data_IF_899973054440
#
_entry.id   IF_899973054440
#
_cell.length_a   1.000
_cell.length_b   1.000
_cell.length_c   1.000
_cell.angle_alpha   90.00
_cell.angle_beta   90.00
_cell.angle_gamma   90.00
#
_symmetry.space_group_name_H-M   'P 1'
#
loop_
_entity.id
_entity.type
_entity.pdbx_description
1 polymer ?
#
# COMPACT_ATOMS: atom_id res chain seq x y z
N UNK A 1 -13.77 11.90 -8.92
CA UNK A 1 -13.83 10.37 -8.87
C UNK A 1 -13.98 9.84 -10.21
N UNK A 2 -14.77 9.91 -10.89
CA UNK A 2 -15.00 9.19 -11.93
C UNK A 2 -13.49 9.29 -13.43
N UNK A 3 -13.67 10.74 -13.05
CA UNK A 3 -12.68 10.67 -14.46
C UNK A 3 -11.44 10.28 -13.76
N UNK A 4 -10.92 10.09 -12.90
CA UNK A 4 -9.49 9.87 -12.42
C UNK A 4 -9.46 7.99 -13.03
N UNK A 5 -10.94 7.62 -12.71
CA UNK A 5 -10.87 6.00 -13.20
C UNK A 5 -11.37 5.68 -14.32
N UNK A 6 -11.84 6.62 -14.79
CA UNK A 6 -12.31 6.83 -16.82
C UNK A 6 -10.32 6.68 -16.91
N UNK A 7 -9.63 8.06 -16.50
CA UNK A 7 -7.86 7.99 -16.95
C UNK A 7 -7.30 6.36 -16.30
N UNK A 8 -7.23 6.07 -15.50
CA UNK A 8 -6.68 5.08 -14.86
C UNK A 8 -7.17 3.58 -16.09
N UNK A 9 -8.30 3.44 -16.43
CA UNK A 9 -9.05 2.65 -17.60
C UNK A 9 -8.34 2.50 -18.71
N UNK A 10 -7.67 3.76 -18.96
CA UNK A 10 -7.72 4.08 -20.53
C UNK A 10 -6.08 4.27 -20.24
N UNK A 11 -4.95 4.05 -19.38
CA UNK A 11 -3.54 3.64 -18.67
C UNK A 11 -3.33 1.99 -18.81
N UNK A 12 -4.50 1.80 -18.06
CA UNK A 12 -4.56 -0.12 -18.61
C UNK A 12 -5.33 -0.52 -19.45
N UNK A 13 -6.12 -0.08 -20.43
CA UNK A 13 -6.95 -0.20 -21.66
C UNK A 13 -7.12 -1.87 -22.10
N UNK A 14 -5.44 -2.17 -22.18
CA UNK A 14 -5.71 -3.80 -22.55
C UNK A 14 -6.04 -4.98 -21.45
N UNK A 15 -5.76 -4.36 -20.42
CA UNK A 15 -6.30 -5.30 -18.60
C UNK A 15 -7.40 -5.27 -18.66
N UNK A 16 -8.28 -3.74 -18.34
CA UNK A 16 -9.72 -3.47 -18.15
C UNK A 16 -10.52 -2.96 -19.09
N UNK A 17 -10.09 -3.24 -20.17
CA UNK A 17 -11.08 -2.66 -21.35
C UNK A 17 -10.93 -3.65 -22.14
N UNK A 18 -10.21 -3.92 -23.24
CA UNK A 18 -10.07 -4.53 -24.45
C UNK A 18 -10.05 -6.04 -23.74
N UNK A 19 -9.61 -6.76 -22.64
CA UNK A 19 -9.83 -7.62 -22.56
C UNK A 19 -11.06 -8.17 -22.13
N UNK A 20 -11.75 -7.33 -21.62
CA UNK A 20 -13.55 -7.49 -21.36
C UNK A 20 -14.31 -7.67 -22.72
N UNK A 21 -13.95 -6.97 -23.92
CA UNK A 21 -14.31 -6.77 -24.88
C UNK A 21 -14.19 -7.92 -25.27
N UNK A 22 -13.15 -8.54 -25.59
CA UNK A 22 -12.73 -9.58 -26.31
C UNK A 22 -13.49 -10.43 -25.43
N UNK A 23 -13.00 -10.78 -24.27
CA UNK A 23 -13.63 -12.51 -23.80
C UNK A 23 -15.22 -12.19 -23.44
N UNK A 24 -15.70 -11.28 -23.55
CA UNK A 24 -17.20 -11.43 -22.63
C UNK A 24 -17.91 -11.27 -24.39
N UNK A 25 -17.27 -9.52 -24.73
CA UNK A 25 -18.49 -9.62 -26.04
C UNK A 25 -18.50 -10.32 -27.23
N UNK A 26 -16.92 -10.92 -27.53
CA UNK A 26 -16.66 -11.49 -28.95
C UNK A 26 -16.64 -12.36 -28.61
N UNK A 27 -16.07 -13.52 -27.49
CA UNK A 27 -16.49 -15.07 -27.39
C UNK A 27 -17.17 -15.40 -26.54
N UNK A 28 -18.12 -14.30 -26.44
CA UNK A 28 -19.22 -14.96 -25.01
C UNK A 28 -19.08 -15.78 -23.73
N UNK A 29 -17.80 -15.30 -23.30
CA UNK A 29 -17.37 -15.64 -21.96
C UNK A 29 -17.97 -15.14 -21.08
N UNK A 30 -18.61 -15.76 -19.74
CA UNK A 30 -18.76 -15.27 -19.00
C UNK A 30 -18.16 -14.75 -17.99
N UNK A 31 -18.75 -12.95 -17.34
CA UNK A 31 -17.35 -12.22 -16.71
C UNK A 31 -17.18 -12.84 -15.36
N UNK A 32 -15.78 -12.82 -15.56
CA UNK A 32 -15.20 -14.07 -14.25
C UNK A 32 -15.26 -12.65 -13.22
N UNK A 33 -15.90 -13.20 -11.92
CA UNK A 33 -16.39 -12.54 -10.58
C UNK A 33 -14.67 -11.95 -9.86
N UNK A 34 -14.57 -10.74 -10.16
CA UNK A 34 -13.82 -10.13 -9.55
C UNK A 34 -13.95 -9.17 -8.41
N UNK A 35 -13.98 -9.56 -7.35
CA UNK A 35 -14.23 -8.68 -6.10
C UNK A 35 -13.46 -7.52 -5.76
N UNK A 36 -12.04 -7.44 -6.00
CA UNK A 36 -11.00 -6.34 -6.08
C UNK A 36 -11.47 -5.43 -6.83
N UNK A 37 -11.93 -5.72 -8.65
CA UNK A 37 -12.31 -4.75 -9.34
C UNK A 37 -13.74 -4.02 -8.68
N UNK A 38 -14.61 -5.07 -8.37
CA UNK A 38 -15.77 -4.26 -7.77
C UNK A 38 -15.01 -3.22 -6.34
N UNK A 39 -14.64 -3.64 -5.80
CA UNK A 39 -14.35 -2.84 -4.36
C UNK A 39 -13.05 -1.81 -5.34
N UNK A 40 -12.65 -1.72 -5.69
CA UNK A 40 -11.82 -1.03 -6.95
C UNK A 40 -12.40 0.63 -7.19
N UNK A 41 -13.99 0.42 -8.20
CA UNK A 41 -14.62 0.75 -8.93
C UNK A 41 -15.50 1.36 -7.85
N UNK A 42 -15.56 0.84 -6.51
CA UNK A 42 -16.27 1.80 -5.52
C UNK A 42 -15.82 3.21 -5.06
N UNK A 43 -16.36 4.64 -5.01
CA UNK A 43 -15.86 5.54 -5.02
C UNK A 43 -15.76 6.44 -3.44
N UNK A 44 -14.91 7.14 -2.89
CA UNK A 44 -15.59 7.81 -1.82
C UNK A 44 -15.47 9.40 -2.40
N UNK A 45 -16.15 10.49 -1.81
CA UNK A 45 -16.00 11.63 -2.41
C UNK A 45 -15.33 12.14 -0.97
N UNK A 46 -14.34 12.98 -1.61
CA UNK A 46 -13.40 13.91 -0.64
C UNK A 46 -14.11 15.23 -0.24
N UNK A 47 -14.12 16.15 0.69
CA UNK A 47 -14.17 17.32 0.93
C UNK A 47 -13.50 18.19 -0.07
N UNK A 48 -13.57 19.64 -1.09
CA UNK A 48 -13.02 20.33 -1.90
C UNK A 48 -12.08 20.48 -1.12
N UNK A 49 -11.80 20.74 0.09
CA UNK A 49 -10.58 21.80 1.14
C UNK A 49 -9.87 20.72 1.11
N UNK A 50 -10.13 19.46 1.83
CA UNK A 50 -8.74 18.17 2.38
C UNK A 50 -8.51 17.84 0.85
N UNK A 51 -9.42 17.79 -0.30
CA UNK A 51 -8.58 17.43 -1.93
C UNK A 51 -7.40 18.22 -2.34
N UNK A 52 -8.17 19.62 -2.20
CA UNK A 52 -6.91 20.72 -2.37
C UNK A 52 -5.60 20.71 -1.85
N UNK A 53 -5.72 20.51 -0.38
CA UNK A 53 -5.07 20.19 0.82
C UNK A 53 -3.64 19.58 0.29
N UNK A 54 -3.94 18.05 -0.27
CA UNK A 54 -3.62 17.03 -0.56
C UNK A 54 -2.93 16.91 -2.02
N UNK A 55 -3.62 18.16 -2.86
CA UNK A 55 -3.03 18.18 -4.34
C UNK A 55 -1.66 19.82 -3.99
N UNK A 56 -1.85 20.35 -3.27
CA UNK A 56 -0.94 21.36 -3.20
C UNK A 56 0.17 21.15 -2.53
N UNK A 57 0.01 20.74 -0.89
CA UNK A 57 0.80 20.60 -0.13
C UNK A 57 1.97 19.13 0.25
N UNK A 58 1.16 18.27 -1.04
CA UNK A 58 2.10 17.09 -0.81
C UNK A 58 2.72 16.61 -2.34
N UNK A 59 1.39 16.72 -3.48
CA UNK A 59 1.92 16.62 -4.97
C UNK A 59 2.60 18.16 -5.23
N UNK A 60 2.05 19.00 -5.26
CA UNK A 60 2.55 20.39 -5.51
C UNK A 60 4.20 20.95 -4.67
N UNK A 61 4.07 21.55 -3.54
CA UNK A 61 4.88 21.95 -2.80
C UNK A 61 5.90 20.52 -2.32
N UNK A 62 5.02 18.98 -2.01
CA UNK A 62 6.09 18.33 -1.53
C UNK A 62 6.83 18.73 -0.12
N UNK A 63 6.06 18.74 0.97
CA UNK A 63 5.91 20.24 2.06
C UNK A 63 6.33 19.23 3.32
N UNK A 64 5.63 17.93 3.16
CA UNK A 64 6.16 17.07 4.77
C UNK A 64 7.70 16.51 4.69
N UNK A 65 8.09 16.55 3.30
CA UNK A 65 9.50 15.62 3.12
C UNK A 65 10.36 16.97 3.01
N UNK A 66 10.08 18.23 2.81
CA UNK A 66 10.96 19.34 3.40
C UNK A 66 10.60 20.18 4.57
N UNK A 67 10.07 18.93 5.28
CA UNK A 67 10.61 19.63 7.05
C UNK A 67 9.17 20.99 7.27
N UNK A 68 7.92 20.99 6.02
CA UNK A 68 7.98 22.43 5.51
C UNK A 68 6.10 22.26 5.76
N UNK A 69 5.62 21.26 6.06
CA UNK A 69 4.25 20.73 6.59
C UNK A 69 4.00 21.60 7.94
N UNK A 70 2.80 22.37 8.07
CA UNK A 70 2.56 22.53 9.35
C UNK A 70 0.64 22.28 9.57
N UNK A 71 0.12 21.63 10.50
CA UNK A 71 -0.80 21.14 10.55
C UNK A 71 -1.24 21.33 11.83
N UNK A 72 -2.34 22.26 12.44
CA UNK A 72 -3.39 22.66 13.64
C UNK A 72 -2.33 23.43 14.34
N UNK A 73 -0.94 24.32 13.70
CA UNK A 73 -0.15 25.10 14.16
C UNK A 73 1.32 24.39 14.77
N UNK A 74 1.19 23.11 14.46
CA UNK A 74 2.74 22.24 14.95
C UNK A 74 2.86 21.71 13.30
N UNK A 75 4.35 22.07 13.36
CA UNK A 75 5.49 21.68 12.23
C UNK A 75 6.07 20.73 12.11
N UNK A 76 5.28 19.98 10.98
CA UNK A 76 5.84 18.21 10.84
C UNK A 76 6.89 17.98 10.04
N UNK A 77 7.96 17.41 11.13
CA UNK A 77 9.45 16.91 10.60
C UNK A 77 9.33 15.57 11.17
N UNK A 78 10.16 15.20 9.74
CA UNK A 78 10.50 12.91 9.85
C UNK A 78 11.64 13.09 10.68
N UNK A 79 12.34 13.97 10.84
CA UNK A 79 13.71 13.26 10.84
C UNK A 79 13.36 13.15 12.94
N UNK A 80 12.34 13.99 13.54
CA UNK A 80 12.24 14.17 14.90
C UNK A 80 11.42 12.55 15.70
N UNK A 81 11.02 11.80 13.61
CA UNK A 81 10.38 10.10 14.56
C UNK A 81 11.18 9.08 14.48
N UNK A 82 11.39 8.99 16.20
CA UNK A 82 12.56 7.61 16.71
C UNK A 82 12.19 6.49 16.64
N UNK A 83 10.51 6.14 16.49
CA UNK A 83 10.22 5.09 16.73
C UNK A 83 10.45 4.43 15.61
N UNK A 84 11.05 2.95 15.13
CA UNK A 84 11.75 2.34 14.57
C UNK A 84 10.60 2.18 13.39
N UNK A 85 11.15 2.06 12.38
CA UNK A 85 10.21 2.26 10.90
C UNK A 85 10.49 0.86 9.81
N UNK A 86 9.48 0.27 9.67
CA UNK A 86 9.47 -1.06 8.73
C UNK A 86 8.98 -0.21 7.19
N UNK A 87 9.61 0.21 6.21
CA UNK A 87 8.89 0.27 4.89
C UNK A 87 9.04 -0.88 3.91
N UNK A 88 8.15 -0.96 3.24
CA UNK A 88 8.04 -1.87 2.14
C UNK A 88 7.74 -1.35 0.84
N UNK A 89 8.58 -1.84 0.08
CA UNK A 89 8.23 -1.67 -1.87
C UNK A 89 7.95 -2.26 -2.59
N UNK A 90 7.72 -1.86 -3.88
CA UNK A 90 7.28 -2.97 -4.66
C UNK A 90 8.39 -2.84 -5.98
N UNK A 91 9.23 -3.57 -7.06
CA UNK A 91 10.09 -3.39 -7.36
C UNK A 91 9.36 -3.04 -8.84
N UNK A 92 7.91 -3.63 -9.43
CA UNK A 92 7.48 -3.28 -10.54
C UNK A 92 5.91 -1.85 -10.10
N UNK A 93 6.21 -1.29 -8.84
CA UNK A 93 5.37 -0.48 -9.02
C UNK A 93 5.65 0.81 -9.81
N UNK A 94 4.49 1.46 -10.47
CA UNK A 94 5.07 2.53 -10.98
C UNK A 94 4.00 3.17 -10.58
N UNK A 95 3.15 3.13 -9.62
CA UNK A 95 1.99 4.22 -8.84
C UNK A 95 3.17 4.81 -7.63
N UNK A 96 3.85 4.14 -6.93
CA UNK A 96 4.63 4.23 -6.04
C UNK A 96 5.94 4.08 -6.08
N UNK A 97 6.81 4.14 -7.40
CA UNK A 97 8.24 3.41 -7.79
C UNK A 97 9.12 3.33 -6.43
N UNK A 98 9.55 2.16 -6.45
CA UNK A 98 10.41 1.98 -5.32
C UNK A 98 11.97 3.14 -4.93
N UNK A 99 12.22 3.39 -6.02
CA UNK A 99 13.19 4.93 -5.55
C UNK A 99 12.71 6.08 -5.13
N UNK A 100 11.56 6.37 -5.17
CA UNK A 100 10.50 7.71 -4.60
C UNK A 100 10.33 7.19 -2.99
N UNK A 101 10.20 5.98 -2.78
CA UNK A 101 9.49 5.53 -1.27
C UNK A 101 10.77 5.08 -0.31
N UNK A 102 11.97 4.54 -1.01
CA UNK A 102 13.32 4.71 -0.27
C UNK A 102 14.02 6.20 -0.23
N UNK A 103 14.00 6.74 -1.11
CA UNK A 103 13.85 7.96 -0.30
C UNK A 103 13.07 8.86 0.62
N UNK A 104 11.47 8.40 0.55
CA UNK A 104 11.05 9.22 1.81
C UNK A 104 11.38 8.32 3.20
N UNK A 105 11.35 7.24 2.81
CA UNK A 105 12.24 6.03 4.45
C UNK A 105 13.27 6.69 4.87
N UNK A 106 13.90 7.38 4.16
CA UNK A 106 15.34 8.11 4.54
C UNK A 106 14.72 9.37 5.10
N UNK A 107 13.97 9.96 5.34
CA UNK A 107 13.20 11.22 5.89
C UNK A 107 13.51 10.83 7.42
N UNK A 108 13.09 9.82 8.27
CA UNK A 108 12.89 9.26 9.27
C UNK A 108 14.42 9.43 10.25
N UNK A 109 14.23 9.82 11.52
CA UNK A 109 15.33 10.29 12.51
C UNK A 109 15.70 8.64 13.32
N UNK A 110 14.93 7.95 13.19
CA UNK A 110 14.65 6.76 13.80
C UNK A 110 15.11 5.64 12.97
N UNK A 111 15.36 4.19 13.47
CA UNK A 111 16.29 2.98 12.66
C UNK A 111 15.23 2.68 11.47
N UNK A 112 15.96 2.89 10.15
CA UNK A 112 14.13 1.80 9.74
C UNK A 112 14.43 1.04 9.05
N UNK A 113 13.66 0.08 8.24
CA UNK A 113 13.89 -1.50 8.05
C UNK A 113 13.10 -1.30 6.50
N UNK A 114 13.96 -1.30 5.34
CA UNK A 114 13.24 -0.99 3.93
C UNK A 114 13.45 -2.38 3.59
N UNK A 115 12.88 -3.13 2.84
CA UNK A 115 12.24 -4.20 2.19
C UNK A 115 11.65 -4.42 0.94
N UNK A 116 12.47 -4.64 -0.40
CA UNK A 116 11.75 -4.50 -1.93
C UNK A 116 10.64 -5.87 -1.98
N UNK A 117 9.59 -5.68 -2.02
CA UNK A 117 9.09 -7.19 -2.56
C UNK A 117 9.07 -7.73 -4.23
N UNK A 118 9.25 -8.36 -5.02
CA UNK A 118 8.56 -8.75 -6.62
C UNK A 118 7.32 -8.26 -7.16
N UNK A 119 7.28 -8.26 -8.00
CA UNK A 119 5.55 -7.73 -8.35
C UNK A 119 5.13 -6.11 -8.63
N UNK A 120 4.27 -6.12 -8.69
CA UNK A 120 3.38 -4.63 -8.97
C UNK A 120 2.76 -4.40 -7.39
N UNK A 121 2.22 -3.02 -7.55
CA UNK A 121 1.61 -2.13 -6.71
C UNK A 121 0.39 -3.06 -5.98
N UNK A 122 0.04 -3.98 -5.71
CA UNK A 122 -1.07 -4.87 -5.58
C UNK A 122 -0.77 -5.88 -5.07
N UNK A 123 0.31 -6.72 -6.02
CA UNK A 123 0.75 -8.17 -5.89
C UNK A 123 2.08 -8.66 -5.29
N UNK A 124 2.82 -7.39 -4.88
CA UNK A 124 4.00 -7.02 -4.30
C UNK A 124 3.50 -6.80 -2.59
N UNK A 125 2.90 -6.22 -2.71
CA UNK A 125 2.30 -5.62 -1.25
C UNK A 125 1.14 -6.94 -0.31
N UNK A 126 -0.07 -7.34 -1.20
CA UNK A 126 -0.41 -8.42 -0.76
C UNK A 126 -0.13 -9.85 -1.27
N UNK A 127 0.44 -10.81 -0.54
CA UNK A 127 1.17 -11.63 -1.33
C UNK A 127 1.30 -12.81 0.15
N UNK A 128 -0.11 -13.36 0.25
CA UNK A 128 0.08 -14.42 1.40
C UNK A 128 1.54 -15.79 1.24
N UNK A 129 1.93 -16.22 2.34
CA UNK A 129 3.07 -16.89 2.51
C UNK A 129 2.74 -18.35 1.81
N UNK A 130 1.43 -18.52 2.50
CA UNK A 130 1.00 -20.04 1.73
C UNK A 130 0.87 -20.06 -0.02
N UNK A 131 0.72 -18.53 -0.75
CA UNK A 131 1.13 -18.75 -2.57
C UNK A 131 2.69 -18.94 -2.96
N UNK A 132 3.44 -19.11 -2.07
CA UNK A 132 4.80 -19.13 -2.67
C UNK A 132 5.04 -18.86 -3.74
N UNK A 133 4.58 -17.17 -3.58
CA UNK A 133 4.85 -16.73 -5.18
C UNK A 133 5.53 -15.40 -4.83
N UNK A 134 6.47 -15.31 -6.14
CA UNK A 134 7.76 -13.86 -6.05
C UNK A 134 8.64 -14.16 -5.09
N UNK A 135 9.48 -13.08 -4.81
CA UNK A 135 10.61 -13.14 -3.96
C UNK A 135 10.70 -11.61 -3.27
N UNK A 136 11.68 -11.41 -2.07
CA UNK A 136 11.78 -9.94 -2.04
C UNK A 136 12.93 -10.16 -1.33
N UNK A 137 13.34 -8.83 -1.32
CA UNK A 137 15.02 -8.21 -1.05
C UNK A 137 15.25 -7.54 -0.01
N UNK A 138 16.25 -7.56 1.15
CA UNK A 138 16.59 -7.06 2.11
C UNK A 138 18.03 -6.86 2.56
N UNK A 139 18.24 -5.87 3.40
CA UNK A 139 19.67 -5.20 3.51
C UNK A 139 20.02 -4.63 4.54
N UNK A 140 20.78 -4.85 5.86
CA UNK A 140 20.85 -4.42 6.94
C UNK A 140 21.42 -2.25 6.63
N UNK A 141 21.43 -2.23 5.55
CA UNK A 141 22.29 -0.78 5.52
C UNK A 141 21.22 -0.24 4.78
N UNK A 142 21.54 0.92 4.59
CA UNK A 142 20.65 2.00 4.01
C UNK A 142 21.19 3.00 3.29
N UNK A 143 22.23 2.81 2.41
CA UNK A 143 23.01 4.04 1.25
C UNK A 143 22.34 4.05 1.06
N UNK A 144 23.20 5.71 0.48
CA UNK A 144 22.25 6.75 -0.18
C UNK A 144 21.24 6.49 -1.23
N UNK A 145 21.37 5.58 -2.13
CA UNK A 145 20.15 5.36 -3.30
C UNK A 145 19.87 3.96 -3.17
N UNK A 146 19.01 3.82 -3.61
CA UNK A 146 18.13 2.48 -3.81
C UNK A 146 19.11 1.15 -5.19
N UNK A 147 19.64 1.94 -5.76
CA UNK A 147 20.35 1.28 -6.52
C UNK A 147 21.68 0.87 -5.70
N UNK A 148 22.58 1.65 -5.09
CA UNK A 148 23.18 1.41 -4.00
C UNK A 148 22.76 0.00 -2.87
N UNK A 149 21.78 0.44 -2.67
CA UNK A 149 21.01 -0.75 -1.44
C UNK A 149 21.09 -2.17 -2.08
N UNK A 150 20.26 -2.13 -3.56
CA UNK A 150 20.35 -3.25 -4.15
C UNK A 150 21.24 -4.02 -4.75
N UNK A 151 22.71 -3.74 -4.14
CA UNK A 151 24.03 -4.11 -4.59
C UNK A 151 24.15 -5.09 -3.29
N UNK A 152 23.79 -4.71 -2.28
CA UNK A 152 23.84 -5.56 -0.76
C UNK A 152 22.80 -5.92 -0.66
N UNK A 153 22.17 -6.42 -1.73
CA UNK A 153 20.80 -7.35 -1.01
C UNK A 153 21.20 -8.83 -0.88
N UNK A 154 19.90 -9.61 0.13
CA UNK A 154 19.74 -10.52 -0.27
C UNK A 154 18.38 -10.94 -0.41
N UNK A 155 18.47 -11.90 -1.93
CA UNK A 155 17.04 -12.10 -2.06
C UNK A 155 16.60 -13.64 -1.67
N UNK A 156 15.16 -13.60 -0.94
CA UNK A 156 14.42 -14.72 -0.17
C UNK A 156 13.70 -14.75 -1.34
N UNK A 157 13.14 -16.17 -1.60
CA UNK A 157 12.02 -16.39 -2.52
C UNK A 157 10.78 -16.23 -1.52
N UNK A 158 9.21 -16.13 -2.54
CA UNK A 158 8.11 -15.72 -1.34
C UNK A 158 7.94 -14.57 -1.12
N UNK A 159 7.34 -14.14 0.13
CA UNK A 159 6.51 -13.73 0.54
C UNK A 159 7.08 -12.75 1.50
N UNK A 160 7.27 -11.31 1.67
CA UNK A 160 8.17 -10.61 2.58
C UNK A 160 7.52 -10.35 4.12
N UNK A 161 6.12 -11.01 4.35
CA UNK A 161 5.19 -10.83 5.22
C UNK A 161 6.25 -11.80 6.36
N UNK A 162 6.94 -13.07 6.50
CA UNK A 162 7.26 -13.61 7.42
C UNK A 162 8.74 -12.72 7.83
N UNK A 163 9.49 -11.87 7.27
CA UNK A 163 10.72 -11.20 7.37
C UNK A 163 9.72 -9.79 8.05
N UNK A 164 8.81 -9.37 7.90
CA UNK A 164 8.19 -8.48 8.76
C UNK A 164 7.39 -8.85 10.29
N UNK A 165 6.76 -9.82 10.15
CA UNK A 165 6.51 -10.30 11.31
C UNK A 165 7.60 -10.67 12.36
N UNK A 166 8.84 -11.29 11.90
CA UNK A 166 10.09 -11.54 12.92
C UNK A 166 10.35 -9.75 13.31
N UNK A 167 10.17 -9.01 12.70
CA UNK A 167 10.85 -7.52 12.91
C UNK A 167 9.77 -7.05 14.03
N UNK A 168 8.43 -7.15 13.71
CA UNK A 168 7.46 -6.78 14.31
C UNK A 168 7.27 -7.05 15.48
N UNK A 169 7.52 -8.90 15.92
CA UNK A 169 7.81 -9.26 16.81
C UNK A 169 8.60 -9.02 18.14
N UNK A 170 9.69 -9.03 17.49
CA UNK A 170 10.90 -8.18 18.43
C UNK A 170 10.61 -6.66 19.18
N UNK A 171 9.54 -6.12 18.87
CA UNK A 171 9.14 -4.71 19.51
C UNK A 171 7.46 -5.57 19.96
N UNK A 172 7.48 -6.42 19.72
CA UNK A 172 5.87 -6.76 20.31
C UNK A 172 5.87 -7.57 21.96
N UNK A 173 5.17 -7.25 22.68
CA UNK A 173 4.71 -7.89 23.91
C UNK A 173 4.84 -9.35 23.70
N UNK A 174 4.45 -10.47 24.56
CA UNK A 174 4.09 -11.36 24.73
C UNK A 174 2.91 -12.03 24.02
N UNK A 175 2.39 -12.78 23.63
CA UNK A 175 1.40 -13.73 23.22
C UNK A 175 0.14 -13.33 24.59
N UNK A 176 -1.29 -12.72 24.13
CA UNK A 176 -2.87 -12.41 24.71
C UNK A 176 -3.55 -13.10 24.21
N UNK A 177 -4.14 -13.74 24.61
CA UNK A 177 -5.78 -14.23 24.12
C UNK A 177 -6.35 -13.20 23.56
N UNK A 178 -6.85 -14.14 21.68
CA UNK A 178 -7.64 -12.80 20.67
C UNK A 178 -8.22 -12.48 21.82
N UNK A 179 -8.92 -11.17 21.24
CA UNK A 179 -10.10 -10.19 21.45
C UNK A 179 -11.33 -11.34 20.90
N UNK A 180 -12.37 -11.04 21.78
CA UNK A 180 -13.49 -11.55 20.94
C UNK A 180 -14.35 -10.47 20.76
N UNK A 181 -14.59 -10.36 19.15
CA UNK A 181 -15.70 -8.91 19.34
C UNK A 181 -17.34 -8.70 19.65
N UNK A 182 -17.70 -10.72 20.12
CA UNK A 182 -18.96 -11.04 20.51
C UNK A 182 -19.29 -10.30 21.89
N UNK A 183 -17.76 -10.51 22.82
CA UNK A 183 -17.69 -10.16 24.28
C UNK A 183 -17.37 -8.63 24.50
N UNK A 184 -17.48 -7.75 23.34
CA UNK A 184 -17.64 -6.21 23.43
C UNK A 184 -18.47 -5.47 24.36
N UNK A 185 -18.66 -4.37 24.37
CA UNK A 185 -19.57 -3.29 24.84
C UNK A 185 -21.19 -3.47 23.91
N UNK A 186 -20.80 -3.42 22.65
CA UNK A 186 -21.61 -3.59 21.73
C UNK A 186 -21.75 -4.89 20.75
N UNK A 187 -23.14 -5.19 20.82
CA UNK A 187 -23.16 -6.82 20.14
C UNK A 187 -23.04 -6.31 18.42
N UNK A 188 -22.68 -7.76 17.85
CA UNK A 188 -22.50 -7.96 16.36
C UNK A 188 -23.49 -7.73 15.90
N UNK A 189 -23.80 -7.08 14.49
CA UNK A 189 -25.18 -6.55 14.13
C UNK A 189 -25.09 -7.66 13.08
N UNK A 190 -24.36 -8.25 11.91
CA UNK A 190 -24.25 -8.83 11.18
C UNK A 190 -23.13 -9.63 11.00
N UNK A 191 -22.86 -10.39 10.26
CA UNK A 191 -21.47 -11.22 10.06
C UNK A 191 -20.60 -10.38 9.23
N UNK A 192 -19.62 -10.39 9.07
CA UNK A 192 -18.64 -9.94 7.78
C UNK A 192 -18.44 -10.34 6.76
N UNK A 193 -18.55 -9.39 5.57
CA UNK A 193 -18.38 -8.19 5.47
C UNK A 193 -19.64 -7.19 5.87
N UNK A 194 -20.41 -7.48 6.10
CA UNK A 194 -21.76 -6.60 6.51
C UNK A 194 -22.64 -6.26 5.15
N UNK A 195 -23.60 -6.10 5.65
CA UNK A 195 -24.59 -5.19 4.25
C UNK A 195 -24.07 -3.70 3.18
N UNK A 196 -23.73 -3.37 4.28
CA UNK A 196 -22.90 -1.97 3.79
C UNK A 196 -22.32 -2.00 2.31
N UNK A 197 -21.46 -3.17 2.07
CA UNK A 197 -20.41 -3.03 1.15
C UNK A 197 -21.46 -3.41 0.17
N UNK A 198 -22.73 -3.76 -0.11
CA UNK A 198 -23.38 -3.61 -1.29
C UNK A 198 -24.08 -2.16 -2.04
N UNK A 199 -23.99 -1.46 -1.00
CA UNK A 199 -24.17 0.31 -0.84
C UNK A 199 -23.09 1.23 -1.53
N UNK A 200 -23.18 1.42 -3.14
CA UNK A 200 -22.12 1.77 -3.55
C UNK A 200 -22.31 3.44 -3.22
N UNK A 201 -21.22 4.49 -3.40
CA UNK A 201 -21.46 6.02 -2.66
C UNK A 201 -21.42 6.75 -4.24
#
# INVERSE_FOLDING_TARGET
GQSMADTFNMLRANDLIWSFFVNNYLLGKEPKPFDLLFWNSDQTRMPKALHMFYLRKFYGENALSKGELVMDNVKLDLSTVKTPVYVQSSKEDHIAPARSVYRGAKLFGGPVTFTLSGSGHIAGVINAPVARKYQHWTNADMPDTVEAWMTGTTETPGSWWPHWLNWLSEKSGGQVPARDPAKGPLKPLEDAPGSYVKVKS
#
